data_IF_190658909732
#
_entry.id   IF_190658909732
#
_cell.length_a   1.000
_cell.length_b   1.000
_cell.length_c   1.000
_cell.angle_alpha   90.00
_cell.angle_beta   90.00
_cell.angle_gamma   90.00
#
_symmetry.space_group_name_H-M   'P 1'
#
loop_
_entity.id
_entity.type
_entity.pdbx_description
1 polymer ?
#
# COMPACT_ATOMS: atom_id res chain seq x y z
N UNK A 1 -12.45 4.39 11.34
CA UNK A 1 -11.40 4.21 9.53
C UNK A 1 -9.93 3.70 9.82
N UNK A 2 -10.28 2.78 9.07
CA UNK A 2 -8.92 1.97 8.36
C UNK A 2 -8.18 2.38 6.91
N UNK A 3 -6.93 2.07 6.76
CA UNK A 3 -6.14 2.36 6.08
C UNK A 3 -5.90 1.19 4.91
N UNK A 4 -6.31 1.04 3.66
CA UNK A 4 -6.25 -0.14 3.58
C UNK A 4 -5.08 -0.10 1.95
N UNK A 5 -3.67 -0.17 1.69
CA UNK A 5 -3.11 -0.41 0.40
C UNK A 5 -3.79 -1.48 -0.34
N UNK A 6 -3.96 -1.15 -1.61
CA UNK A 6 -4.83 -2.21 -2.14
C UNK A 6 -3.73 -2.20 -3.98
N UNK A 7 -3.09 -3.17 -4.67
CA UNK A 7 -3.04 -3.42 -6.11
C UNK A 7 -3.98 -3.80 -6.89
N UNK A 8 -4.32 -3.06 -8.13
CA UNK A 8 -5.10 -3.91 -9.14
C UNK A 8 -4.61 -3.67 -10.22
N UNK A 9 -4.71 -4.40 -11.05
CA UNK A 9 -4.09 -4.63 -12.41
C UNK A 9 -2.98 -4.09 -13.10
N UNK A 10 -2.95 -2.22 -13.17
CA UNK A 10 -2.04 -1.73 -13.23
C UNK A 10 -0.34 -2.17 -13.10
N UNK A 11 -0.48 -3.01 -11.85
CA UNK A 11 0.84 -3.96 -11.88
C UNK A 11 1.46 -4.47 -12.74
N UNK A 12 1.13 -4.70 -13.51
CA UNK A 12 1.73 -5.33 -14.56
C UNK A 12 2.37 -4.13 -15.78
N UNK A 13 2.28 -3.03 -15.59
CA UNK A 13 2.94 -2.02 -16.30
C UNK A 13 3.81 -2.06 -15.37
N UNK A 14 4.69 -2.18 -14.51
CA UNK A 14 5.39 -1.82 -13.70
C UNK A 14 6.18 -3.35 -13.38
N UNK A 15 6.18 -4.36 -14.06
CA UNK A 15 6.95 -5.69 -14.12
C UNK A 15 7.89 -5.33 -14.86
N UNK A 16 9.19 -5.91 -14.74
CA UNK A 16 9.28 -6.89 -13.84
C UNK A 16 9.63 -6.20 -12.47
N UNK A 17 9.99 -5.13 -12.14
CA UNK A 17 9.68 -4.38 -10.96
C UNK A 17 9.18 -4.89 -9.47
N UNK A 18 7.71 -5.09 -9.56
CA UNK A 18 6.81 -5.53 -8.89
C UNK A 18 6.84 -7.05 -8.81
N UNK A 19 7.70 -7.88 -9.38
CA UNK A 19 7.04 -9.25 -9.66
C UNK A 19 7.53 -9.90 -8.06
N UNK A 20 8.20 -9.74 -7.44
CA UNK A 20 8.67 -9.98 -5.88
C UNK A 20 8.50 -9.18 -4.75
N UNK A 21 7.39 -7.99 -5.33
CA UNK A 21 6.77 -6.83 -4.02
C UNK A 21 5.81 -6.04 -4.30
N UNK A 22 4.70 -6.01 -3.47
CA UNK A 22 3.40 -5.15 -3.77
C UNK A 22 4.09 -3.57 -4.55
N UNK A 23 3.21 -3.67 -5.36
CA UNK A 23 3.87 -1.65 -5.75
C UNK A 23 4.16 -1.00 -4.87
N UNK A 24 3.90 -0.65 -4.04
CA UNK A 24 3.71 0.49 -2.72
C UNK A 24 4.92 0.04 -2.03
N UNK A 25 5.84 -0.96 -2.49
CA UNK A 25 6.94 -1.11 -1.75
C UNK A 25 8.66 -0.29 -3.45
N UNK A 26 7.33 -0.03 -4.29
CA UNK A 26 8.62 0.44 -4.92
C UNK A 26 9.29 1.87 -4.79
N UNK A 27 10.52 1.89 -4.57
CA UNK A 27 11.07 3.24 -4.24
C UNK A 27 10.94 4.30 -5.77
N UNK A 28 10.95 5.47 -5.02
CA UNK A 28 10.50 6.56 -5.31
C UNK A 28 11.41 7.84 -5.37
N UNK A 29 12.50 7.66 -5.31
CA UNK A 29 13.38 8.30 -4.46
C UNK A 29 14.08 7.29 -3.18
N UNK A 30 14.22 8.31 -2.58
CA UNK A 30 14.45 7.85 -1.23
C UNK A 30 13.32 7.35 -0.02
N UNK A 31 12.09 7.18 -0.58
CA UNK A 31 10.83 6.88 -0.02
C UNK A 31 10.62 6.12 -0.72
N UNK A 32 9.73 4.71 -0.40
CA UNK A 32 8.26 4.05 -1.18
C UNK A 32 7.17 5.11 -0.80
N UNK A 33 6.00 4.46 -1.83
CA UNK A 33 4.41 5.27 -1.20
C UNK A 33 3.89 5.09 -0.51
N UNK A 34 4.07 3.59 0.15
CA UNK A 34 3.49 2.64 1.20
C UNK A 34 4.12 3.45 2.57
N UNK A 35 5.58 4.26 2.67
CA UNK A 35 5.80 4.66 3.88
C UNK A 35 5.70 6.39 3.58
N UNK A 36 5.42 7.06 2.51
CA UNK A 36 4.79 8.30 2.49
C UNK A 36 3.18 8.22 3.00
N UNK A 37 2.66 7.48 2.49
CA UNK A 37 1.19 7.03 3.18
C UNK A 37 0.73 7.12 4.53
N UNK A 38 1.78 5.95 5.03
CA UNK A 38 1.96 5.99 6.60
C UNK A 38 2.11 7.06 7.38
N UNK A 39 3.23 7.79 6.65
CA UNK A 39 3.54 8.81 7.32
C UNK A 39 2.59 9.89 7.23
N UNK A 40 2.34 10.23 6.54
CA UNK A 40 0.56 11.53 6.07
C UNK A 40 -0.53 10.63 7.09
N UNK A 41 -0.69 9.68 7.03
CA UNK A 41 -1.76 8.89 7.54
C UNK A 41 -1.75 8.91 9.24
N UNK A 42 -0.69 8.92 9.96
CA UNK A 42 -0.30 8.95 10.98
C UNK A 42 -0.22 7.40 11.21
N UNK A 43 -0.89 6.68 10.85
CA UNK A 43 -1.16 5.57 11.36
C UNK A 43 -0.87 4.12 10.15
N UNK A 44 -0.71 2.98 11.10
CA UNK A 44 -0.28 1.79 10.03
C UNK A 44 -1.65 1.33 8.91
N UNK A 45 -1.18 1.03 7.85
CA UNK A 45 -1.95 0.66 6.82
C UNK A 45 -2.16 -0.99 7.09
N UNK A 46 -3.27 -1.44 6.84
CA UNK A 46 -3.62 -2.75 6.26
C UNK A 46 -2.98 -3.63 4.67
N UNK A 47 -3.06 -4.46 4.16
CA UNK A 47 -2.66 -4.30 2.57
C UNK A 47 -3.83 -5.63 1.96
N UNK A 48 -4.01 -5.17 0.67
CA UNK A 48 -4.19 -6.30 -0.68
C UNK A 48 -3.75 -6.08 -1.64
N UNK A 49 -3.29 -7.29 -2.06
CA UNK A 49 -2.25 -7.70 -3.30
C UNK A 49 -2.32 -8.73 -3.73
N UNK A 50 -1.49 -9.59 -4.64
CA UNK A 50 -1.16 -10.42 -5.10
C UNK A 50 -1.23 -11.39 -3.80
N UNK A 51 -1.95 -12.45 -4.22
CA UNK A 51 -2.12 -13.76 -2.69
C UNK A 51 -0.97 -14.24 -2.79
N UNK A 52 0.02 -14.29 -3.34
CA UNK A 52 1.38 -14.98 -3.61
C UNK A 52 2.48 -14.12 -2.92
N UNK A 53 2.60 -12.68 -2.91
CA UNK A 53 3.05 -11.46 -2.03
C UNK A 53 2.49 -11.84 -0.92
N UNK A 54 1.52 -11.62 -0.11
CA UNK A 54 0.46 -11.59 0.59
C UNK A 54 1.34 -12.73 1.94
N UNK A 55 1.42 -13.78 1.29
CA UNK A 55 1.58 -14.69 2.17
C UNK A 55 3.04 -14.99 2.60
N UNK A 56 3.83 -13.69 2.03
CA UNK A 56 5.32 -13.87 2.54
C UNK A 56 6.30 -12.60 2.14
N UNK A 57 5.03 -11.48 2.37
CA UNK A 57 5.26 -10.23 2.47
C UNK A 57 5.00 -9.29 3.89
N UNK A 58 3.19 -9.92 4.44
CA UNK A 58 2.98 -9.04 5.11
C UNK A 58 2.90 -10.13 6.31
N UNK A 59 2.81 -9.35 7.50
CA UNK A 59 2.48 -9.86 8.71
C UNK A 59 1.15 -9.96 8.58
N UNK A 60 0.45 -11.38 9.60
CA UNK A 60 -0.72 -11.88 9.73
C UNK A 60 -2.12 -10.68 10.00
N UNK A 61 -1.17 -9.77 10.69
CA UNK A 61 -1.50 -8.59 11.38
C UNK A 61 -1.89 -7.58 10.60
N UNK A 62 -1.75 -7.52 9.06
CA UNK A 62 -1.77 -6.23 8.59
C UNK A 62 -2.63 -6.51 6.72
N UNK A 63 -3.13 -8.11 7.14
CA UNK A 63 -4.15 -8.74 6.59
C UNK A 63 -5.55 -8.09 6.48
N UNK A 64 -6.12 -7.58 5.39
CA UNK A 64 -7.08 -6.63 5.11
C UNK A 64 -8.49 -7.82 5.78
N UNK A 65 -8.11 -9.66 5.94
CA UNK A 65 -8.86 -10.19 6.49
C UNK A 65 -9.24 -10.50 7.52
N UNK A 66 -8.23 -9.60 8.52
CA UNK A 66 -8.24 -9.55 9.90
C UNK A 66 -9.44 -8.36 10.22
N UNK A 67 -10.10 -7.68 9.38
CA UNK A 67 -10.42 -6.62 9.43
C UNK A 67 -12.24 -6.92 10.08
N UNK A 68 -13.54 -6.76 10.80
CA UNK A 68 -14.27 -7.23 10.95
C UNK A 68 -15.04 -5.52 9.63
N UNK A 69 -16.35 -6.62 9.04
CA UNK A 69 -17.15 -6.25 8.14
C UNK A 69 -17.50 -4.73 8.34
N UNK A 70 -17.63 -4.16 9.41
CA UNK A 70 -18.48 -3.12 10.23
C UNK A 70 -17.36 -2.38 10.07
N UNK A 71 -15.65 -2.13 9.67
CA UNK A 71 -15.03 -1.35 9.51
C UNK A 71 -15.31 0.05 8.63
N UNK A 72 -15.15 1.30 9.09
CA UNK A 72 -14.70 1.56 7.56
C UNK A 72 -13.81 2.17 6.80
N UNK A 73 -13.60 1.93 5.29
CA UNK A 73 -12.52 1.98 4.96
C UNK A 73 -11.66 2.68 3.90
N UNK A 74 -10.79 3.09 4.32
CA UNK A 74 -10.31 4.13 2.95
C UNK A 74 -9.49 3.54 2.06
N UNK A 75 -9.59 2.66 1.36
CA UNK A 75 -8.64 2.50 0.19
C UNK A 75 -7.88 3.46 -0.59
N UNK A 76 -6.48 2.66 -0.75
CA UNK A 76 -5.73 3.36 -1.37
C UNK A 76 -4.89 2.72 -2.34
N UNK A 77 -5.14 3.36 -3.71
CA UNK A 77 -4.25 2.43 -5.03
C UNK A 77 -2.93 2.53 -4.37
N UNK A 78 -1.81 1.53 -4.31
CA UNK A 78 -0.33 1.01 -4.30
C UNK A 78 0.57 2.57 -4.88
N UNK A 79 -0.24 2.58 -6.47
CA UNK A 79 0.60 3.25 -7.56
C UNK A 79 0.14 4.82 -7.28
N UNK A 80 -0.65 4.84 -6.36
CA UNK A 80 -0.87 6.56 -5.90
C UNK A 80 0.60 7.82 -5.47
N UNK A 81 0.70 8.50 -5.94
CA UNK A 81 1.70 8.85 -6.19
C UNK A 81 1.38 10.83 -5.59
N UNK A 82 1.40 10.76 -4.16
CA UNK A 82 1.09 12.24 -3.45
C UNK A 82 2.13 13.13 -4.82
N UNK A 83 1.11 14.47 -4.91
CA UNK A 83 1.42 15.69 -5.50
C UNK A 83 2.35 16.19 -5.05
N UNK A 84 2.97 17.68 -5.66
CA UNK A 84 3.88 18.59 -4.60
C UNK A 84 3.72 19.01 -3.61
N UNK A 85 2.34 19.26 -3.45
CA UNK A 85 1.67 20.25 -2.17
C UNK A 85 1.76 19.36 -1.25
N UNK A 86 1.30 17.77 -1.84
CA UNK A 86 0.91 16.86 -0.16
C UNK A 86 2.51 16.19 0.20
N UNK A 87 3.20 16.23 -0.73
CA UNK A 87 4.59 15.78 -0.14
C UNK A 87 5.18 17.14 0.53
N UNK A 88 5.12 18.30 0.76
CA UNK A 88 5.78 19.21 1.86
C UNK A 88 5.05 18.89 2.67
N UNK A 89 4.02 18.40 2.80
CA UNK A 89 3.62 18.17 4.99
C UNK A 89 3.79 17.26 5.49
N UNK A 90 4.89 15.99 4.49
CA UNK A 90 5.69 14.33 4.71
C UNK A 90 6.82 14.90 5.05
#
# INVERSE_FOLDING_TARGET
MKIVLFEDWGFTRLLPLVYFRPVWELRCGAMTPGQRIARFMEQPSFALAREYLLRHYLPPSRDVQTLADSEELLMINGRWLMSREEAAKV
#
